data_IF_366352695617
#
_entry.id   IF_366352695617
#
_cell.length_a   1.000
_cell.length_b   1.000
_cell.length_c   1.000
_cell.angle_alpha   90.00
_cell.angle_beta   90.00
_cell.angle_gamma   90.00
#
_symmetry.space_group_name_H-M   'P 1'
#
loop_
_entity.id
_entity.type
_entity.pdbx_description
1 polymer ?
#
# COMPACT_ATOMS: atom_id res chain seq x y z
N UNK A 1 11.06 -25.44 12.07
CA UNK A 1 11.84 -24.58 11.63
C UNK A 1 11.57 -22.91 11.55
N UNK A 2 12.64 -22.05 12.02
CA UNK A 2 12.53 -21.02 12.29
C UNK A 2 11.85 -19.76 11.32
N UNK A 3 10.86 -19.15 12.50
CA UNK A 3 9.97 -18.37 11.33
C UNK A 3 10.49 -17.28 10.55
N UNK A 4 10.80 -17.03 9.09
CA UNK A 4 10.99 -16.08 8.37
C UNK A 4 10.59 -14.78 8.31
N UNK A 5 9.54 -14.69 9.01
CA UNK A 5 8.96 -13.16 9.20
C UNK A 5 8.52 -13.14 10.58
N UNK A 6 7.91 -11.87 10.37
CA UNK A 6 7.78 -11.51 11.94
C UNK A 6 6.06 -10.72 11.23
N UNK A 7 5.05 -10.61 12.71
CA UNK A 7 3.79 -9.96 12.56
C UNK A 7 3.62 -9.28 13.58
N UNK A 8 3.59 -7.62 13.23
CA UNK A 8 3.13 -6.26 13.99
C UNK A 8 1.68 -6.49 13.82
N UNK A 9 0.80 -6.30 15.06
CA UNK A 9 -0.34 -5.64 14.78
C UNK A 9 -0.41 -4.08 15.68
N UNK A 10 -0.59 -2.95 15.23
CA UNK A 10 -0.92 -1.42 15.58
C UNK A 10 -1.84 -1.61 16.51
N UNK A 11 -1.53 -0.30 17.41
CA UNK A 11 -2.91 -0.02 17.94
C UNK A 11 -4.51 -0.13 17.25
N UNK A 12 -4.16 0.78 15.86
CA UNK A 12 -5.20 0.83 15.03
C UNK A 12 -5.30 -0.18 13.83
N UNK A 13 -5.22 -1.62 14.36
CA UNK A 13 -5.37 -3.07 13.96
C UNK A 13 -4.53 -3.13 12.14
N UNK A 14 -3.96 -2.48 12.31
CA UNK A 14 -3.35 -2.51 10.83
C UNK A 14 -1.87 -3.68 11.03
N UNK A 15 -2.12 -4.74 10.14
CA UNK A 15 -1.07 -5.75 10.17
C UNK A 15 -0.15 -5.60 9.11
N UNK A 16 1.32 -5.79 9.92
CA UNK A 16 2.48 -5.19 9.26
C UNK A 16 3.41 -6.96 9.25
N UNK A 17 3.50 -7.40 7.98
CA UNK A 17 4.92 -8.64 7.95
C UNK A 17 5.92 -8.20 7.25
N UNK A 18 6.54 -8.46 8.14
CA UNK A 18 8.31 -7.85 8.24
C UNK A 18 9.40 -9.65 7.79
N UNK A 19 9.53 -9.38 6.45
CA UNK A 19 10.86 -10.26 6.30
C UNK A 19 11.93 -9.89 6.06
N UNK A 20 12.82 -10.33 7.33
CA UNK A 20 14.41 -9.80 7.42
C UNK A 20 14.99 -10.09 6.30
N UNK A 21 15.90 -9.21 5.44
CA UNK A 21 16.62 -10.04 4.38
C UNK A 21 18.26 -9.31 4.45
N UNK A 22 19.04 -9.97 5.02
CA UNK A 22 20.49 -9.34 5.55
C UNK A 22 21.46 -9.14 4.39
N UNK A 23 21.34 -10.01 2.91
CA UNK A 23 22.05 -9.13 2.56
C UNK A 23 21.66 -8.60 1.14
N UNK A 24 20.69 -7.91 1.14
CA UNK A 24 20.20 -7.36 0.25
C UNK A 24 20.67 -5.66 0.94
N UNK A 25 20.26 -4.40 0.35
CA UNK A 25 20.20 -3.06 0.23
C UNK A 25 18.94 -2.55 0.03
N UNK A 26 18.65 -3.16 -0.71
CA UNK A 26 17.15 -2.71 -1.73
C UNK A 26 15.80 -3.51 -0.51
N UNK A 27 14.88 -2.65 -0.35
CA UNK A 27 13.64 -2.76 0.71
C UNK A 27 12.79 -3.10 -0.45
N UNK A 28 11.60 -3.33 -0.04
CA UNK A 28 10.17 -3.14 -0.80
C UNK A 28 9.43 -3.12 -0.13
N UNK A 29 8.22 -2.73 -0.19
CA UNK A 29 7.28 -2.46 0.69
C UNK A 29 6.07 -2.52 -0.09
N UNK A 30 4.81 -3.18 0.43
CA UNK A 30 3.26 -3.60 -0.22
C UNK A 30 2.13 -3.11 0.86
N UNK A 31 1.27 -2.24 -0.05
CA UNK A 31 0.40 -1.88 1.33
C UNK A 31 -1.35 -2.18 0.64
N UNK A 32 -1.78 -3.31 1.25
CA UNK A 32 -3.16 -3.99 0.68
C UNK A 32 -3.94 -3.41 1.41
N UNK A 33 -5.08 -2.99 0.95
CA UNK A 33 -6.61 -2.40 1.01
C UNK A 33 -7.88 -3.96 0.97
N UNK A 34 -8.75 -4.23 1.81
CA UNK A 34 -9.37 -5.06 1.69
C UNK A 34 -10.78 -4.68 0.77
N UNK A 35 -10.32 -3.73 -0.47
CA UNK A 35 -11.49 -3.40 -0.91
C UNK A 35 -10.86 -3.63 -2.66
N UNK A 36 -11.51 -3.79 -3.60
CA UNK A 36 -11.56 -3.63 -5.00
C UNK A 36 -12.98 -3.16 -5.95
N UNK A 37 -12.74 -3.90 -6.97
CA UNK A 37 -13.93 -3.73 -7.95
C UNK A 37 -15.21 -4.50 -7.67
N UNK A 38 -14.42 -5.50 -6.71
CA UNK A 38 -16.02 -6.21 -6.55
C UNK A 38 -17.24 -5.91 -5.61
N UNK A 39 -16.48 -4.47 -4.82
CA UNK A 39 -17.17 -3.54 -3.84
C UNK A 39 -17.45 -2.54 -4.55
N UNK A 40 -17.59 -2.56 -5.71
CA UNK A 40 -18.12 -0.98 -6.56
C UNK A 40 -19.62 -1.37 -6.56
N UNK A 41 -20.51 -0.74 -6.37
CA UNK A 41 -21.97 -0.08 -7.00
C UNK A 41 -21.69 -0.37 -8.66
N UNK A 42 -22.86 -0.88 -9.00
CA UNK A 42 -22.73 -0.94 -10.69
C UNK A 42 -22.63 0.80 -11.23
N UNK A 43 -23.20 1.32 -10.60
CA UNK A 43 -23.03 2.73 -10.74
C UNK A 43 -21.63 3.72 -10.97
N UNK A 44 -21.10 2.99 -10.33
CA UNK A 44 -19.46 3.38 -10.46
C UNK A 44 -18.21 2.85 -10.38
N UNK A 45 -18.38 1.52 -11.38
CA UNK A 45 -17.90 1.07 -11.94
C UNK A 45 -16.55 1.39 -12.49
N UNK A 46 -15.40 0.83 -12.17
CA UNK A 46 -14.06 1.22 -12.17
C UNK A 46 -13.47 2.55 -11.02
N UNK A 47 -14.04 3.15 -10.69
CA UNK A 47 -13.74 3.53 -9.28
C UNK A 47 -12.59 3.63 -8.39
N UNK A 48 -12.61 2.25 -8.22
CA UNK A 48 -11.52 1.45 -6.80
C UNK A 48 -10.06 1.37 -7.97
N UNK A 49 -10.17 1.20 -8.86
CA UNK A 49 -9.16 1.02 -9.75
C UNK A 49 -8.83 2.50 -10.08
N UNK A 50 -9.83 3.64 -10.65
CA UNK A 50 -9.19 4.84 -10.97
C UNK A 50 -9.10 5.47 -9.57
N UNK A 51 -9.45 5.03 -8.45
CA UNK A 51 -8.82 5.79 -6.90
C UNK A 51 -7.24 5.28 -6.93
N UNK A 52 -6.81 4.21 -7.11
CA UNK A 52 -5.51 3.73 -7.36
C UNK A 52 -4.58 3.99 -8.24
N UNK A 53 -5.19 4.89 -9.06
CA UNK A 53 -4.12 5.64 -9.68
C UNK A 53 -3.96 6.90 -9.11
N UNK A 54 -4.89 7.30 -8.55
CA UNK A 54 -5.36 8.82 -7.70
C UNK A 54 -4.08 8.72 -7.03
N UNK A 55 -3.99 7.51 -6.20
CA UNK A 55 -3.12 8.12 -5.03
C UNK A 55 -2.09 8.58 -5.58
N UNK A 56 -1.22 8.50 -6.58
CA UNK A 56 -0.06 8.84 -7.17
C UNK A 56 -0.26 10.16 -7.49
N UNK A 57 -1.02 10.74 -7.82
CA UNK A 57 -1.56 12.28 -8.19
C UNK A 57 -1.31 13.33 -7.37
N UNK A 58 -0.94 12.99 -6.13
CA UNK A 58 -0.83 14.10 -4.48
C UNK A 58 -1.27 13.76 -3.64
N UNK A 59 -0.48 14.06 -2.52
CA UNK A 59 -1.19 14.63 -1.12
C UNK A 59 -1.11 15.26 -0.37
N UNK A 60 -1.56 16.16 0.80
CA UNK A 60 -1.29 17.31 1.80
C UNK A 60 0.28 18.02 1.90
N UNK A 61 0.86 16.18 1.97
CA UNK A 61 2.16 16.72 2.36
C UNK A 61 3.06 16.64 1.14
N UNK A 62 2.89 16.22 -0.43
CA UNK A 62 3.46 16.02 -1.42
C UNK A 62 2.44 16.49 -2.70
N UNK A 63 2.09 17.52 -2.56
CA UNK A 63 1.17 18.23 -3.47
C UNK A 63 0.64 17.66 -4.72
N UNK A 64 2.16 17.47 -5.58
CA UNK A 64 1.84 16.56 -7.21
C UNK A 64 2.87 15.15 -7.02
N UNK A 65 2.01 15.24 -8.42
CA UNK A 65 2.99 13.50 -8.89
C UNK A 65 4.51 13.28 -8.82
N UNK A 66 5.19 14.77 -9.03
CA UNK A 66 6.68 14.72 -8.76
C UNK A 66 7.44 14.44 -7.90
N UNK A 67 6.55 15.09 -6.70
CA UNK A 67 6.83 15.40 -5.35
C UNK A 67 6.38 13.73 -5.14
N UNK A 68 5.65 13.37 -5.26
CA UNK A 68 5.05 11.78 -4.72
C UNK A 68 6.33 10.67 -5.48
N UNK A 69 6.88 10.96 -6.80
CA UNK A 69 7.84 9.93 -7.19
C UNK A 69 9.11 9.83 -7.17
N UNK A 70 9.37 11.37 -6.57
CA UNK A 70 10.79 11.78 -6.71
C UNK A 70 11.36 11.31 -4.72
N UNK A 71 10.40 10.82 -4.35
CA UNK A 71 10.58 10.85 -2.09
C UNK A 71 11.20 9.28 -2.24
#
# INVERSE_FOLDING_TARGET
MAKAWELTTLANGLRIVTTPLPHTQAVSTSIFVGVGSRSEPASLNGITHFLEHMVFKGTKRRPDAMMVASA
#
